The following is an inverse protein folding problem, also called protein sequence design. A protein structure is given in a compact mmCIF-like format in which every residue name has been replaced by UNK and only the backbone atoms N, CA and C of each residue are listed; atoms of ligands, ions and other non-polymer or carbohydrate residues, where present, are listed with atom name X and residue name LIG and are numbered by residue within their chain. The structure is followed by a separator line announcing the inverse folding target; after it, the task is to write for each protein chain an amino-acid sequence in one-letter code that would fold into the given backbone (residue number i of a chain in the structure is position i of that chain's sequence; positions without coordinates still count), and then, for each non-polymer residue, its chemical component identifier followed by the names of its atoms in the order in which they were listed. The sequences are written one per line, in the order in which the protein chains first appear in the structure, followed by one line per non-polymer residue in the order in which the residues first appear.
data_IF_200710729712
#
_entry.id   IF_200710729712
#
_cell.length_a   1.000
_cell.length_b   1.000
_cell.length_c   1.000
_cell.angle_alpha   90.00
_cell.angle_beta   90.00
_cell.angle_gamma   90.00
#
_symmetry.space_group_name_H-M   'P 1'
#
loop_
_entity.id
_entity.type
_entity.pdbx_description
1 polymer ?
#
# COMPACT_ATOMS: atom_id res chain seq x y z
N UNK A 1 -2.60 -4.45 -7.61
CA UNK A 1 -2.26 -3.99 -5.45
C UNK A 1 -3.70 -4.30 -5.49
N UNK A 2 -3.57 -5.14 -4.02
CA UNK A 2 -4.84 -5.43 -3.07
C UNK A 2 -4.58 -4.76 -1.98
N UNK A 3 -5.57 -4.01 -1.47
CA UNK A 3 -5.73 -3.62 -0.21
C UNK A 3 -7.37 -4.20 0.18
N UNK A 4 -6.57 -4.63 1.16
CA UNK A 4 -7.76 -4.95 2.77
C UNK A 4 -7.61 -4.22 3.68
N UNK A 5 -8.74 -4.41 4.42
CA UNK A 5 -8.86 -3.44 5.89
C UNK A 5 -7.22 -4.62 6.94
N UNK A 6 -7.22 -5.60 6.82
CA UNK A 6 -5.92 -6.12 7.67
C UNK A 6 -4.74 -6.25 6.65
N UNK A 7 -4.84 -6.16 5.33
CA UNK A 7 -3.40 -6.50 4.32
C UNK A 7 -3.29 -5.48 3.46
N UNK A 8 -1.76 -4.66 2.89
CA UNK A 8 -1.84 -4.50 1.62
C UNK A 8 -0.82 -5.16 1.23
N UNK A 9 -1.10 -6.00 0.06
CA UNK A 9 -0.52 -6.70 -0.71
C UNK A 9 0.02 -6.51 -1.83
N UNK A 10 1.21 -6.36 -2.46
CA UNK A 10 1.92 -6.25 -3.61
C UNK A 10 1.98 -7.95 -4.17
N UNK A 11 1.30 -7.98 -5.21
CA UNK A 11 1.66 -9.23 -6.40
C UNK A 11 2.71 -8.60 -7.28
N UNK A 12 3.46 -9.85 -7.51
CA UNK A 12 4.11 -9.80 -8.94
C UNK A 12 2.96 -10.90 -10.27
N UNK A 13 2.41 -10.42 -11.31
CA UNK A 13 1.74 -11.61 -12.58
C UNK A 13 3.06 -11.65 -12.70
N UNK A 14 3.46 -12.91 -12.60
CA UNK A 14 3.36 -14.86 -13.21
C UNK A 14 2.38 -15.64 -12.95
N UNK A 15 3.08 -16.51 -13.83
CA UNK A 15 1.84 -17.90 -13.96
C UNK A 15 1.27 -18.07 -12.60
N UNK A 16 1.98 -18.48 -11.71
CA UNK A 16 1.01 -17.92 -10.71
C UNK A 16 1.42 -16.46 -9.66
N UNK A 17 0.63 -16.16 -9.11
CA UNK A 17 0.40 -14.74 -8.59
C UNK A 17 1.02 -14.93 -6.88
N UNK A 18 2.46 -14.66 -7.30
CA UNK A 18 3.57 -14.47 -6.07
C UNK A 18 3.51 -12.94 -5.22
N UNK A 19 2.95 -13.01 -3.53
CA UNK A 19 3.19 -11.52 -2.99
C UNK A 19 4.44 -11.81 -3.06
N UNK A 20 4.80 -10.18 -3.41
CA UNK A 20 6.35 -9.76 -3.41
C UNK A 20 6.35 -8.38 -2.15
N UNK A 21 5.11 -8.47 -1.66
CA UNK A 21 5.62 -7.73 -0.17
C UNK A 21 4.09 -7.28 0.66
N UNK A 22 4.22 -7.87 1.58
CA UNK A 22 3.22 -7.24 2.58
C UNK A 22 3.27 -6.82 3.56
N UNK A 23 2.19 -5.79 3.88
CA UNK A 23 2.47 -4.96 5.37
C UNK A 23 0.60 -4.98 5.86
N UNK A 24 0.74 -4.89 7.24
CA UNK A 24 -0.80 -4.30 7.63
C UNK A 24 -0.53 -2.97 7.50
N UNK A 25 -1.50 -2.15 6.82
CA UNK A 25 -1.52 -0.67 6.88
C UNK A 25 -1.17 -0.08 8.28
N UNK A 26 -1.45 -0.32 9.48
CA UNK A 26 -1.19 -0.12 11.13
C UNK A 26 0.09 0.06 10.79
N UNK A 27 1.04 -1.37 10.54
CA UNK A 27 2.16 -0.86 10.53
C UNK A 27 3.54 0.03 9.98
N UNK A 28 2.81 0.60 8.60
CA UNK A 28 3.05 1.69 8.51
C UNK A 28 3.91 2.80 9.03
N UNK A 29 4.73 3.14 8.35
CA UNK A 29 5.24 4.16 9.37
C UNK A 29 5.02 5.79 8.97
N UNK A 30 5.34 4.91 7.33
CA UNK A 30 4.59 6.88 6.41
C UNK A 30 4.67 5.87 4.78
N UNK A 31 3.43 6.92 4.42
CA UNK A 31 3.28 6.69 3.15
C UNK A 31 3.45 7.97 2.34
N UNK A 32 4.37 7.54 1.13
CA UNK A 32 4.79 9.04 0.19
C UNK A 32 3.75 8.25 -0.92
N UNK A 33 3.49 9.58 -1.97
CA UNK A 33 2.50 10.12 -2.85
C UNK A 33 3.49 10.41 -3.62
N UNK A 34 4.26 10.26 -5.12
CA UNK A 34 5.08 11.20 -5.72
C UNK A 34 4.80 10.86 -7.23
N UNK A 35 5.50 11.08 -8.39
CA UNK A 35 5.46 10.97 -9.66
C UNK A 35 7.06 11.64 -10.14
N UNK A 36 6.97 10.29 -10.96
CA UNK A 36 8.55 9.90 -11.94
C UNK A 36 7.99 10.22 -13.19
N UNK A 37 9.00 10.85 -14.14
CA UNK A 37 8.71 10.42 -15.61
C UNK A 37 7.84 9.67 -15.67
N UNK A 38 7.02 10.28 -15.98
CA UNK A 38 5.57 9.42 -16.63
C UNK A 38 4.95 7.97 -15.88
N UNK A 39 5.08 7.71 -14.65
CA UNK A 39 4.59 6.76 -13.69
C UNK A 39 4.41 8.01 -12.41
N UNK A 40 3.38 7.32 -11.63
CA UNK A 40 3.02 7.51 -9.94
C UNK A 40 3.49 6.55 -9.28
N UNK A 41 4.34 7.40 -8.02
CA UNK A 41 5.41 6.62 -7.18
C UNK A 41 3.88 6.42 -5.83
N UNK A 42 4.80 5.53 -5.14
CA UNK A 42 4.11 5.17 -3.91
C UNK A 42 5.20 4.45 -3.01
N UNK A 43 5.62 5.58 -2.07
CA UNK A 43 6.72 4.93 -1.06
C UNK A 43 5.63 4.60 0.29
N UNK A 44 6.25 3.34 0.83
CA UNK A 44 5.73 3.06 1.95
C UNK A 44 6.56 2.44 2.76
N UNK A 45 6.75 2.70 3.94
CA UNK A 45 8.06 2.75 5.03
C UNK A 45 7.46 2.38 6.03
N UNK A 46 7.97 0.76 6.76
CA UNK A 46 7.41 0.27 8.23
C UNK A 46 8.62 0.17 9.22
N UNK A 47 8.61 0.36 10.36
CA UNK A 47 9.99 0.32 11.06
C UNK A 47 10.74 -0.70 10.55
N UNK A 48 10.91 -1.28 9.75
CA UNK A 48 12.23 -2.69 9.50
C UNK A 48 12.70 -2.17 7.89
N UNK A 49 11.32 -1.92 7.27
CA UNK A 49 11.67 -1.80 6.04
C UNK A 49 11.25 -0.85 5.05
N UNK A 50 11.13 -0.90 3.66
CA UNK A 50 10.33 0.53 2.31
C UNK A 50 10.07 -0.37 1.61
N UNK A 51 9.18 0.00 0.90
CA UNK A 51 8.87 -0.42 -0.49
C UNK A 51 9.12 0.58 -1.48
N UNK A 52 9.10 0.97 -2.45
CA UNK A 52 8.88 2.21 -3.51
C UNK A 52 8.33 0.88 -5.13
N UNK A 53 6.63 1.60 -5.08
CA UNK A 53 5.94 1.04 -6.15
C UNK A 53 5.67 2.37 -7.35
N UNK A 54 6.37 1.79 -8.50
CA UNK A 54 5.81 2.78 -9.63
C UNK A 54 4.72 2.22 -10.82
N UNK A 55 3.77 3.12 -10.73
CA UNK A 55 2.66 2.41 -11.63
C UNK A 55 2.42 3.24 -12.58
N UNK A 56 1.48 3.51 -13.95
CA UNK A 56 0.82 3.92 -14.91
C UNK A 56 -0.44 4.14 -14.81
N UNK A 57 -1.37 3.43 -13.22
CA UNK A 57 -2.72 4.18 -13.07
C UNK A 57 -2.84 5.28 -13.26
N UNK A 58 -4.28 5.16 -13.50
CA UNK A 58 -5.12 6.89 -13.77
C UNK A 58 -4.68 7.45 -12.25
N UNK A 59 -4.68 8.90 -12.70
CA UNK A 59 -4.69 9.83 -11.24
C UNK A 59 -5.87 9.59 -10.24
N UNK A 60 -6.81 9.52 -10.88
CA UNK A 60 -7.89 8.92 -9.62
C UNK A 60 -8.01 7.59 -9.25
N UNK A 61 -7.40 6.46 -9.78
CA UNK A 61 -7.11 5.52 -9.43
C UNK A 61 -6.37 5.39 -8.30
N UNK A 62 -4.89 6.40 -8.68
CA UNK A 62 -3.84 6.23 -7.24
C UNK A 62 -4.68 6.75 -6.05
N UNK A 63 -4.59 8.24 -6.51
CA UNK A 63 -5.71 9.25 -5.40
C UNK A 63 -6.89 8.49 -4.47
N UNK A 64 -7.50 7.80 -5.14
CA UNK A 64 -8.20 6.85 -4.50
C UNK A 64 -7.86 5.85 -3.40
N UNK A 65 -7.02 5.21 -4.35
CA UNK A 65 -6.19 4.14 -3.93
C UNK A 65 -5.29 4.33 -2.02
N UNK A 66 -4.34 5.58 -2.54
CA UNK A 66 -3.84 6.56 -1.83
C UNK A 66 -4.26 6.66 -0.73
N UNK A 67 -5.42 7.69 -0.39
CA UNK A 67 -6.83 8.01 0.44
C UNK A 67 -7.14 6.85 1.19
N UNK A 68 -7.51 5.92 0.89
CA UNK A 68 -7.96 4.58 1.57
C UNK A 68 -7.32 3.98 2.08
N UNK A 69 -5.54 4.12 1.63
CA UNK A 69 -4.42 3.15 2.64
C UNK A 69 -4.08 4.36 3.85
N UNK A 70 -4.38 5.35 3.25
CA UNK A 70 -3.88 6.50 4.81
C UNK A 70 -5.05 6.20 6.06
N UNK A 71 -6.54 6.22 5.27
CA UNK A 71 -7.51 5.65 6.00
C UNK A 71 -7.53 4.84 6.71
N UNK A 72 -7.00 3.65 6.21
CA UNK A 72 -6.85 2.07 6.80
C UNK A 72 -5.68 2.33 7.92
N UNK A 73 -4.52 3.16 7.38
CA UNK A 73 -3.42 3.48 8.50
C UNK A 73 -3.73 3.95 9.55
N UNK A 74 -4.71 4.59 9.65
CA UNK A 74 -5.31 5.55 11.15
C UNK A 74 -6.35 5.05 11.57
N UNK A 75 -6.80 3.97 11.42
CA UNK A 75 -7.89 3.25 12.02
C UNK A 75 -7.15 2.19 13.25
N UNK A 76 -7.14 2.41 14.34
CA UNK A 76 -6.34 1.82 15.50
C UNK A 76 -7.14 0.26 14.71
N UNK A 77 -6.09 -0.84 15.49
CA UNK A 77 -6.78 -2.20 15.37
C UNK A 77 -8.04 -2.42 16.02
N UNK A 78 -9.29 -2.68 15.34
CA UNK A 78 -9.71 -3.11 16.31
C UNK A 78 -9.78 -4.20 17.27
N UNK A 79 -8.64 -3.56 18.33
CA UNK A 79 -9.43 -5.11 19.50
C UNK A 79 -10.49 -5.64 19.35
N UNK A 80 -10.15 -7.19 18.91
CA UNK A 80 -11.54 -7.74 19.44
C UNK A 80 -11.16 -8.53 21.11
N UNK A 81 -12.28 -7.88 21.30
CA UNK A 81 -12.79 -8.20 22.85
C UNK A 81 -12.95 -9.59 23.38
N UNK A 82 -12.53 -10.19 23.54
CA UNK A 82 -12.54 -11.41 24.52
C UNK A 82 -13.40 -12.26 23.71
#
# INVERSE_FOLDING_TARGET
MTLTDRRLCFYRKRLVGHVLWQAEPTALAAVEAGTEVGFRVLRLVTAEDGIVFKTYARKTDFDMFYTTLNACRSERPVQEVG
#
